data_IF_022155373749
#
_entry.id   IF_022155373749
#
_cell.length_a   1.000
_cell.length_b   1.000
_cell.length_c   1.000
_cell.angle_alpha   90.00
_cell.angle_beta   90.00
_cell.angle_gamma   90.00
#
_symmetry.space_group_name_H-M   'P 1'
#
loop_
_entity.id
_entity.type
_entity.pdbx_description
1 polymer ?
2 non-polymer ?
3 non-polymer ?
4 water ?
#
# COMPACT_ATOMS: atom_id res chain seq x y z
N UNK A 14 -2.72 19.39 -17.68
CA UNK A 14 -3.36 20.71 -17.56
C UNK A 14 -4.54 20.82 -18.52
N UNK A 15 -4.40 20.32 -19.74
CA UNK A 15 -5.49 20.30 -20.72
C UNK A 15 -5.68 18.85 -21.17
N UNK A 16 -6.81 18.53 -21.79
CA UNK A 16 -6.92 17.17 -22.30
C UNK A 16 -6.05 16.99 -23.54
N UNK A 17 -6.00 18.02 -24.41
CA UNK A 17 -5.09 17.99 -25.56
C UNK A 17 -3.69 17.57 -25.13
N UNK A 18 -3.25 18.04 -23.97
CA UNK A 18 -1.96 17.60 -23.42
C UNK A 18 -1.88 16.07 -23.31
N UNK A 19 -2.96 15.42 -22.88
CA UNK A 19 -2.88 13.97 -22.68
C UNK A 19 -2.82 13.23 -24.01
N UNK A 20 -3.48 13.73 -25.05
CA UNK A 20 -3.41 13.02 -26.33
C UNK A 20 -1.99 13.10 -26.88
N UNK A 21 -1.40 14.29 -26.90
CA UNK A 21 -0.04 14.43 -27.39
C UNK A 21 0.94 13.68 -26.50
N UNK A 22 0.78 13.78 -25.18
CA UNK A 22 1.69 13.15 -24.26
C UNK A 22 1.70 11.63 -24.31
N UNK A 23 0.73 11.03 -24.99
CA UNK A 23 0.65 9.58 -25.13
C UNK A 23 0.83 9.15 -26.59
N UNK A 24 1.23 10.08 -27.46
CA UNK A 24 1.16 9.92 -28.90
C UNK A 24 -0.19 9.31 -29.30
N UNK A 25 -1.26 9.91 -28.77
CA UNK A 25 -2.64 9.46 -28.94
C UNK A 25 -2.83 8.02 -28.46
N UNK A 26 -2.44 7.78 -27.21
CA UNK A 26 -2.74 6.52 -26.53
C UNK A 26 -2.15 5.32 -27.27
N UNK A 27 -1.02 5.55 -27.93
CA UNK A 27 -0.22 4.47 -28.49
C UNK A 27 0.16 3.45 -27.41
N UNK A 28 0.33 2.18 -27.83
CA UNK A 28 0.60 1.11 -26.87
C UNK A 28 1.93 1.29 -26.14
N UNK A 29 2.92 1.95 -26.78
CA UNK A 29 4.19 2.28 -26.14
C UNK A 29 3.99 3.00 -24.81
N UNK A 30 2.81 3.57 -24.58
CA UNK A 30 2.53 4.36 -23.41
C UNK A 30 1.55 3.70 -22.45
N UNK A 31 1.01 2.54 -22.81
CA UNK A 31 0.03 1.86 -21.96
C UNK A 31 0.75 1.22 -20.77
N UNK A 32 0.35 1.61 -19.57
CA UNK A 32 0.94 1.05 -18.35
C UNK A 32 0.24 -0.24 -17.94
N UNK A 33 -1.09 -0.21 -17.90
CA UNK A 33 -1.86 -1.36 -17.46
C UNK A 33 -3.31 -0.99 -17.39
N UNK A 34 -4.09 -1.84 -16.72
CA UNK A 34 -5.54 -1.62 -16.60
C UNK A 34 -6.10 -2.44 -15.45
N UNK A 35 -6.94 -1.80 -14.64
CA UNK A 35 -7.66 -2.48 -13.58
C UNK A 35 -9.16 -2.56 -13.83
N UNK A 36 -9.96 -2.54 -12.76
CA UNK A 36 -11.41 -2.66 -12.88
C UNK A 36 -12.10 -1.36 -13.27
N UNK A 37 -11.57 -0.20 -12.84
CA UNK A 37 -12.21 1.07 -13.12
C UNK A 37 -11.45 1.94 -14.12
N UNK A 38 -10.16 1.68 -14.39
CA UNK A 38 -9.33 2.59 -15.18
C UNK A 38 -8.44 1.87 -16.19
N UNK A 39 -8.29 2.47 -17.38
CA UNK A 39 -7.17 2.21 -18.27
C UNK A 39 -6.09 3.26 -18.00
N UNK A 40 -4.83 2.82 -17.92
CA UNK A 40 -3.76 3.64 -17.36
C UNK A 40 -2.61 3.78 -18.36
N UNK A 41 -2.29 5.03 -18.70
CA UNK A 41 -1.22 5.34 -19.64
C UNK A 41 -0.17 6.25 -18.98
N UNK A 42 1.08 6.09 -19.41
CA UNK A 42 2.12 7.06 -19.11
C UNK A 42 1.94 8.29 -20.01
N UNK A 43 2.05 9.48 -19.42
CA UNK A 43 1.92 10.74 -20.16
C UNK A 43 3.13 11.62 -19.87
N UNK A 44 3.79 12.07 -20.93
CA UNK A 44 4.87 13.06 -20.83
C UNK A 44 4.29 14.43 -21.18
N UNK A 45 4.30 15.35 -20.21
CA UNK A 45 3.85 16.71 -20.47
C UNK A 45 4.98 17.66 -20.12
N UNK A 46 5.56 18.29 -21.13
CA UNK A 46 6.79 19.04 -20.97
C UNK A 46 7.84 18.14 -20.33
N UNK A 47 8.37 18.57 -19.19
CA UNK A 47 9.46 17.87 -18.54
C UNK A 47 9.01 17.16 -17.27
N UNK A 48 7.75 16.73 -17.22
CA UNK A 48 7.25 15.89 -16.15
C UNK A 48 6.50 14.70 -16.72
N UNK A 49 6.48 13.61 -15.96
CA UNK A 49 5.88 12.36 -16.36
C UNK A 49 4.70 12.04 -15.45
N UNK A 50 3.59 11.59 -16.06
CA UNK A 50 2.35 11.33 -15.36
C UNK A 50 1.81 9.95 -15.74
N UNK A 51 0.87 9.49 -14.91
CA UNK A 51 0.01 8.34 -15.21
C UNK A 51 -1.42 8.86 -15.27
N UNK A 52 -2.12 8.61 -16.38
CA UNK A 52 -3.51 9.00 -16.53
C UNK A 52 -4.36 7.75 -16.41
N UNK A 53 -5.36 7.80 -15.55
CA UNK A 53 -6.26 6.69 -15.29
C UNK A 53 -7.57 7.04 -15.99
N UNK A 54 -7.82 6.38 -17.13
CA UNK A 54 -8.95 6.66 -18.00
C UNK A 54 -10.18 5.95 -17.42
N UNK A 55 -11.15 6.73 -16.92
CA UNK A 55 -12.35 6.13 -16.33
C UNK A 55 -13.13 5.40 -17.41
N UNK A 56 -13.34 4.11 -17.18
CA UNK A 56 -13.78 3.19 -18.22
C UNK A 56 -15.30 3.01 -18.27
N UNK A 63 -22.33 1.46 -14.90
CA UNK A 63 -22.18 0.81 -13.60
C UNK A 63 -22.06 1.85 -12.49
N UNK A 64 -23.09 1.93 -11.63
CA UNK A 64 -23.08 2.90 -10.55
C UNK A 64 -22.00 2.59 -9.51
N UNK A 65 -21.62 1.33 -9.35
CA UNK A 65 -20.58 0.98 -8.38
C UNK A 65 -19.24 1.62 -8.74
N UNK A 66 -18.74 1.30 -9.93
CA UNK A 66 -17.66 2.05 -10.58
C UNK A 66 -17.73 3.55 -10.34
N UNK A 67 -18.88 4.17 -10.61
CA UNK A 67 -19.01 5.62 -10.51
C UNK A 67 -18.80 6.10 -9.08
N UNK A 68 -19.43 5.44 -8.11
CA UNK A 68 -19.29 5.84 -6.71
C UNK A 68 -17.87 5.67 -6.21
N UNK A 69 -17.10 4.76 -6.81
CA UNK A 69 -15.72 4.57 -6.40
C UNK A 69 -14.81 5.63 -7.02
N UNK A 70 -15.16 6.11 -8.21
CA UNK A 70 -14.49 7.26 -8.80
C UNK A 70 -14.67 8.50 -7.92
N UNK A 71 -15.92 8.81 -7.58
CA UNK A 71 -16.19 9.91 -6.65
C UNK A 71 -15.42 9.76 -5.35
N UNK A 72 -15.40 8.56 -4.76
CA UNK A 72 -14.69 8.39 -3.49
C UNK A 72 -13.20 8.67 -3.65
N UNK A 73 -12.62 8.30 -4.79
CA UNK A 73 -11.22 8.59 -5.04
C UNK A 73 -11.00 10.09 -5.16
N UNK A 74 -11.87 10.76 -5.91
CA UNK A 74 -11.79 12.21 -6.03
C UNK A 74 -11.97 12.86 -4.66
N UNK A 75 -12.97 12.41 -3.88
CA UNK A 75 -13.28 13.08 -2.62
C UNK A 75 -12.03 13.12 -1.73
N UNK A 76 -11.37 11.98 -1.59
CA UNK A 76 -10.22 11.92 -0.70
C UNK A 76 -9.12 12.86 -1.20
N UNK A 77 -8.75 12.73 -2.48
CA UNK A 77 -7.54 13.38 -2.98
C UNK A 77 -7.70 14.88 -3.15
N UNK A 78 -8.94 15.38 -3.25
CA UNK A 78 -9.15 16.83 -3.34
C UNK A 78 -9.20 17.49 -1.97
N UNK A 79 -9.42 16.72 -0.92
CA UNK A 79 -9.59 17.26 0.41
C UNK A 79 -8.37 17.08 1.32
N UNK A 80 -7.59 16.01 1.13
CA UNK A 80 -6.51 15.68 2.03
C UNK A 80 -5.21 15.49 1.26
N UNK A 81 -4.10 15.76 1.93
CA UNK A 81 -2.79 15.91 1.31
C UNK A 81 -1.75 15.46 2.32
N UNK A 82 -0.78 14.67 1.87
CA UNK A 82 0.27 14.18 2.75
C UNK A 82 1.44 13.77 1.88
N UNK A 83 2.68 13.94 2.37
CA UNK A 83 3.86 13.55 1.56
C UNK A 83 3.84 12.10 1.11
N UNK A 84 3.17 11.21 1.85
CA UNK A 84 3.13 9.79 1.53
C UNK A 84 1.76 9.37 0.98
N UNK A 85 1.00 10.32 0.45
CA UNK A 85 -0.20 10.03 -0.31
C UNK A 85 0.01 10.56 -1.72
N UNK A 86 -0.13 9.70 -2.73
CA UNK A 86 0.05 10.16 -4.10
C UNK A 86 -1.04 11.16 -4.47
N UNK A 87 -0.64 12.33 -4.88
CA UNK A 87 -1.51 13.48 -4.91
C UNK A 87 -2.17 13.52 -6.28
N UNK A 88 -3.40 14.04 -6.30
CA UNK A 88 -4.05 14.28 -7.58
C UNK A 88 -3.52 15.59 -8.13
N UNK A 89 -3.04 15.55 -9.37
CA UNK A 89 -2.52 16.74 -10.02
C UNK A 89 -3.55 17.45 -10.88
N UNK A 90 -4.42 16.69 -11.56
CA UNK A 90 -5.53 17.24 -12.33
C UNK A 90 -6.53 16.12 -12.61
N UNK A 91 -7.70 16.51 -13.08
CA UNK A 91 -8.77 15.59 -13.43
C UNK A 91 -9.68 16.28 -14.45
N UNK A 92 -10.38 15.49 -15.25
CA UNK A 92 -11.17 16.01 -16.35
C UNK A 92 -12.56 15.38 -16.33
N UNK A 93 -13.59 16.24 -16.35
CA UNK A 93 -14.99 15.86 -16.39
C UNK A 93 -15.86 17.12 -16.31
N UNK A 98 -13.28 11.74 -18.98
CA UNK A 98 -13.39 11.31 -17.59
C UNK A 98 -12.11 10.59 -17.13
N UNK A 99 -11.26 11.26 -16.34
CA UNK A 99 -9.98 10.65 -16.00
C UNK A 99 -9.31 11.40 -14.86
N UNK A 100 -8.37 10.71 -14.21
CA UNK A 100 -7.57 11.25 -13.11
C UNK A 100 -6.09 11.17 -13.47
N UNK A 101 -5.35 12.27 -13.23
CA UNK A 101 -3.91 12.35 -13.56
C UNK A 101 -3.11 12.46 -12.27
N UNK A 102 -2.11 11.58 -12.13
CA UNK A 102 -1.22 11.52 -10.98
C UNK A 102 0.24 11.59 -11.43
N UNK A 103 1.14 12.09 -10.58
CA UNK A 103 2.58 12.01 -10.90
C UNK A 103 3.00 10.56 -11.10
N UNK A 104 3.89 10.34 -12.07
CA UNK A 104 4.34 9.00 -12.39
C UNK A 104 5.37 8.52 -11.38
N UNK A 105 5.18 7.30 -10.88
CA UNK A 105 6.00 6.74 -9.81
C UNK A 105 6.93 5.71 -10.45
N UNK A 106 8.18 6.10 -10.67
CA UNK A 106 9.10 5.35 -11.51
C UNK A 106 9.57 4.04 -10.86
N UNK A 107 9.55 3.94 -9.54
CA UNK A 107 9.91 2.67 -8.93
C UNK A 107 8.71 1.75 -8.72
N UNK A 108 7.54 2.10 -9.27
CA UNK A 108 6.45 1.12 -9.30
C UNK A 108 5.85 0.82 -7.93
N UNK A 109 5.24 -0.36 -7.84
CA UNK A 109 4.51 -0.79 -6.66
C UNK A 109 5.40 -1.57 -5.71
N UNK A 110 5.06 -1.49 -4.42
CA UNK A 110 5.77 -2.30 -3.43
C UNK A 110 5.72 -3.78 -3.80
N UNK A 111 4.56 -4.26 -4.26
CA UNK A 111 4.44 -5.66 -4.66
C UNK A 111 5.48 -6.02 -5.73
N UNK A 112 5.57 -5.20 -6.79
CA UNK A 112 6.52 -5.48 -7.87
C UNK A 112 7.95 -5.53 -7.36
N UNK A 113 8.30 -4.63 -6.43
CA UNK A 113 9.68 -4.60 -5.95
C UNK A 113 9.96 -5.77 -5.01
N UNK A 114 8.99 -6.16 -4.19
CA UNK A 114 9.17 -7.35 -3.35
C UNK A 114 9.33 -8.59 -4.21
N UNK A 115 8.56 -8.68 -5.30
CA UNK A 115 8.63 -9.82 -6.20
C UNK A 115 9.72 -9.65 -7.25
N UNK A 116 10.49 -8.57 -7.19
CA UNK A 116 11.61 -8.32 -8.12
C UNK A 116 11.17 -8.41 -9.59
N UNK A 117 10.02 -7.80 -9.90
CA UNK A 117 9.55 -7.80 -11.28
C UNK A 117 10.55 -7.06 -12.17
N UNK A 118 10.79 -7.60 -13.36
CA UNK A 118 11.81 -7.01 -14.22
C UNK A 118 13.23 -7.29 -13.77
N UNK A 119 13.42 -8.19 -12.81
CA UNK A 119 14.75 -8.52 -12.28
C UNK A 119 15.38 -7.34 -11.55
N UNK A 120 14.57 -6.50 -10.92
CA UNK A 120 15.17 -5.46 -10.10
C UNK A 120 15.78 -6.10 -8.85
N UNK A 121 16.78 -5.44 -8.30
CA UNK A 121 17.44 -5.95 -7.11
C UNK A 121 16.45 -5.97 -5.93
N UNK A 122 16.52 -6.98 -5.06
CA UNK A 122 15.73 -6.97 -3.82
C UNK A 122 15.99 -5.70 -3.01
N UNK A 123 14.95 -5.20 -2.35
CA UNK A 123 15.12 -4.02 -1.51
C UNK A 123 15.90 -4.37 -0.24
N UNK A 124 16.84 -3.50 0.16
CA UNK A 124 17.52 -3.71 1.44
C UNK A 124 16.61 -3.31 2.60
N UNK A 125 16.99 -3.73 3.80
CA UNK A 125 16.09 -3.57 4.94
C UNK A 125 15.80 -2.10 5.22
N UNK A 126 16.80 -1.23 5.06
CA UNK A 126 16.56 0.16 5.45
C UNK A 126 15.52 0.82 4.54
N UNK A 127 15.44 0.42 3.27
CA UNK A 127 14.39 0.95 2.39
C UNK A 127 13.03 0.34 2.77
N UNK A 128 13.01 -0.98 3.01
CA UNK A 128 11.77 -1.65 3.42
C UNK A 128 11.17 -0.98 4.64
N UNK A 129 11.99 -0.70 5.66
CA UNK A 129 11.39 -0.14 6.86
C UNK A 129 10.97 1.31 6.59
N UNK A 130 11.72 2.02 5.75
CA UNK A 130 11.34 3.37 5.37
C UNK A 130 10.02 3.37 4.62
N UNK A 131 9.79 2.34 3.82
CA UNK A 131 8.52 2.27 3.10
C UNK A 131 7.37 2.07 4.08
N UNK A 132 7.52 1.14 5.04
CA UNK A 132 6.45 0.90 6.01
C UNK A 132 6.16 2.14 6.85
N UNK A 133 7.21 2.85 7.28
CA UNK A 133 7.02 4.05 8.08
C UNK A 133 6.21 5.09 7.31
N UNK A 134 6.62 5.38 6.07
CA UNK A 134 5.92 6.41 5.31
C UNK A 134 4.44 6.10 5.12
N UNK A 135 4.13 4.83 4.82
CA UNK A 135 2.73 4.46 4.61
C UNK A 135 1.96 4.57 5.93
N UNK A 136 2.58 4.19 7.04
CA UNK A 136 1.87 4.25 8.31
C UNK A 136 1.57 5.69 8.69
N UNK A 137 2.50 6.61 8.36
CA UNK A 137 2.22 8.03 8.57
C UNK A 137 1.02 8.47 7.74
N UNK A 138 0.96 8.04 6.48
CA UNK A 138 -0.17 8.44 5.64
C UNK A 138 -1.48 7.92 6.22
N UNK A 139 -1.50 6.68 6.69
CA UNK A 139 -2.72 6.13 7.27
C UNK A 139 -3.05 6.82 8.58
N UNK A 140 -2.04 6.98 9.44
CA UNK A 140 -2.24 7.72 10.68
C UNK A 140 -2.82 9.11 10.42
N UNK A 141 -2.33 9.80 9.39
CA UNK A 141 -2.88 11.12 9.06
C UNK A 141 -4.35 11.01 8.63
N UNK A 142 -4.65 10.04 7.76
CA UNK A 142 -6.01 9.91 7.23
C UNK A 142 -7.00 9.54 8.33
N UNK A 143 -6.57 8.70 9.27
CA UNK A 143 -7.40 8.29 10.39
C UNK A 143 -7.73 9.46 11.33
N UNK A 144 -7.13 10.63 11.16
CA UNK A 144 -7.33 11.69 12.14
C UNK A 144 -7.60 13.05 11.50
N UNK A 145 -7.83 13.13 10.18
CA UNK A 145 -8.03 14.42 9.53
C UNK A 145 -9.25 15.10 10.13
N UNK A 146 -9.16 16.42 10.27
CA UNK A 146 -9.97 17.28 11.14
C UNK A 146 -11.44 16.88 11.16
N UNK A 147 -12.17 16.93 10.00
CA UNK A 147 -13.64 16.74 10.07
C UNK A 147 -14.06 15.33 10.47
N UNK A 148 -14.10 14.41 9.52
CA UNK A 148 -14.39 13.01 9.79
C UNK A 148 -13.16 12.20 9.38
N UNK A 149 -12.84 11.17 10.15
CA UNK A 149 -11.65 10.41 9.80
C UNK A 149 -11.92 9.53 8.59
N UNK A 150 -10.85 9.13 7.92
CA UNK A 150 -10.91 8.37 6.68
C UNK A 150 -10.44 6.95 6.96
N UNK A 151 -11.28 5.98 6.62
CA UNK A 151 -10.84 4.60 6.55
C UNK A 151 -10.43 4.32 5.10
N UNK A 152 -9.17 3.91 4.91
CA UNK A 152 -8.60 3.84 3.57
C UNK A 152 -9.25 2.75 2.72
N UNK A 153 -9.32 1.52 3.25
CA UNK A 153 -10.10 0.46 2.65
C UNK A 153 -9.40 -0.45 1.66
N UNK A 154 -8.32 0.00 1.02
CA UNK A 154 -7.64 -0.82 0.00
C UNK A 154 -6.14 -0.84 0.22
N UNK A 155 -5.72 -0.96 1.47
CA UNK A 155 -4.30 -1.01 1.78
C UNK A 155 -3.74 -2.35 1.32
N UNK A 156 -2.64 -2.32 0.59
CA UNK A 156 -2.07 -3.51 -0.02
C UNK A 156 -0.72 -3.17 -0.63
N UNK A 157 0.07 -4.21 -0.93
CA UNK A 157 1.40 -3.94 -1.47
C UNK A 157 1.31 -3.42 -2.90
N UNK A 158 0.22 -3.78 -3.61
CA UNK A 158 -0.04 -3.27 -4.95
C UNK A 158 -0.37 -1.78 -4.94
N UNK A 159 -1.04 -1.29 -3.90
CA UNK A 159 -1.51 0.09 -3.88
C UNK A 159 -0.51 1.04 -3.21
N UNK A 160 0.69 0.57 -2.93
CA UNK A 160 1.76 1.40 -2.41
C UNK A 160 2.72 1.64 -3.57
N UNK A 161 2.84 2.89 -4.04
CA UNK A 161 3.76 3.23 -5.12
C UNK A 161 5.01 3.88 -4.54
N UNK A 162 6.05 3.97 -5.38
CA UNK A 162 7.38 4.34 -4.91
C UNK A 162 8.03 5.34 -5.86
N UNK A 163 8.49 6.47 -5.32
CA UNK A 163 9.11 7.49 -6.16
C UNK A 163 10.58 7.13 -6.43
N UNK A 164 11.34 8.08 -6.99
CA UNK A 164 12.69 7.77 -7.44
C UNK A 164 13.62 7.43 -6.29
N UNK A 165 13.27 7.86 -5.07
CA UNK A 165 14.06 7.55 -3.89
C UNK A 165 13.34 6.56 -2.97
N UNK A 166 12.37 5.83 -3.50
CA UNK A 166 11.60 4.85 -2.76
C UNK A 166 10.80 5.45 -1.61
N UNK A 167 10.55 6.76 -1.64
CA UNK A 167 9.54 7.32 -0.74
C UNK A 167 8.19 6.72 -1.11
N UNK A 168 7.46 6.15 -0.15
CA UNK A 168 6.18 5.51 -0.49
C UNK A 168 5.04 6.51 -0.64
N UNK A 169 4.09 6.17 -1.51
CA UNK A 169 2.90 6.97 -1.77
C UNK A 169 1.69 6.07 -1.72
N UNK A 170 0.81 6.31 -0.76
CA UNK A 170 -0.41 5.53 -0.67
C UNK A 170 -1.36 5.91 -1.81
N UNK A 171 -2.03 4.91 -2.40
CA UNK A 171 -2.97 5.16 -3.48
C UNK A 171 -4.20 4.30 -3.26
N UNK A 172 -5.22 4.57 -4.07
CA UNK A 172 -6.48 3.84 -4.14
C UNK A 172 -7.38 4.13 -2.97
N UNK A 173 -8.26 5.12 -3.11
CA UNK A 173 -9.26 5.41 -2.10
C UNK A 173 -10.66 5.12 -2.61
N UNK A 174 -10.77 4.27 -3.64
CA UNK A 174 -12.08 3.94 -4.20
C UNK A 174 -12.98 3.25 -3.18
N UNK A 175 -12.40 2.64 -2.15
CA UNK A 175 -13.19 1.99 -1.11
C UNK A 175 -13.17 2.76 0.21
N UNK A 176 -12.70 4.00 0.21
CA UNK A 176 -12.58 4.75 1.47
C UNK A 176 -13.96 5.11 2.05
N UNK A 177 -13.98 5.28 3.38
CA UNK A 177 -15.19 5.66 4.10
C UNK A 177 -14.82 6.60 5.24
N UNK A 178 -15.75 7.49 5.56
CA UNK A 178 -15.58 8.43 6.66
C UNK A 178 -16.20 7.89 7.94
N UNK A 179 -15.49 8.05 9.06
CA UNK A 179 -15.95 7.55 10.35
C UNK A 179 -15.79 8.64 11.43
N UNK A 199 -10.22 -10.76 -1.54
CA UNK A 199 -10.39 -10.00 -0.30
C UNK A 199 -9.35 -10.45 0.73
N UNK A 200 -8.14 -10.74 0.26
CA UNK A 200 -7.12 -11.31 1.14
C UNK A 200 -6.68 -10.36 2.22
N UNK A 201 -6.76 -9.05 1.99
CA UNK A 201 -6.34 -8.06 2.97
C UNK A 201 -7.45 -7.68 3.93
N UNK A 202 -8.62 -8.31 3.82
CA UNK A 202 -9.74 -7.86 4.63
C UNK A 202 -9.95 -8.78 5.82
N UNK A 203 -10.28 -8.25 7.00
CA UNK A 203 -10.47 -9.08 8.19
C UNK A 203 -11.83 -9.75 8.21
N UNK A 204 -11.98 -10.68 9.15
CA UNK A 204 -13.19 -11.49 9.26
C UNK A 204 -14.43 -10.63 9.50
N UNK A 205 -14.35 -9.74 10.50
CA UNK A 205 -15.51 -8.92 10.85
C UNK A 205 -16.00 -8.07 9.67
N UNK A 206 -15.14 -7.81 8.69
CA UNK A 206 -15.56 -7.14 7.48
C UNK A 206 -16.26 -8.11 6.53
N UNK A 207 -15.55 -9.18 6.17
CA UNK A 207 -16.12 -10.21 5.31
C UNK A 207 -17.42 -10.76 5.88
N UNK A 208 -17.44 -11.09 7.18
CA UNK A 208 -18.59 -11.79 7.75
C UNK A 208 -19.73 -10.85 8.16
N UNK A 209 -19.43 -9.67 8.69
CA UNK A 209 -20.47 -8.82 9.28
C UNK A 209 -20.50 -7.41 8.70
N UNK A 210 -19.71 -7.12 7.66
CA UNK A 210 -19.70 -5.79 7.08
C UNK A 210 -19.13 -4.68 7.95
N UNK A 211 -18.53 -5.00 9.11
CA UNK A 211 -17.98 -3.96 9.98
C UNK A 211 -16.69 -3.41 9.40
N UNK A 212 -16.46 -2.12 9.64
CA UNK A 212 -15.34 -1.39 9.04
C UNK A 212 -14.89 -0.31 10.01
N UNK A 213 -13.59 -0.18 10.23
CA UNK A 213 -13.12 0.80 11.21
C UNK A 213 -11.67 1.16 10.94
N UNK A 214 -11.13 1.98 11.83
CA UNK A 214 -9.68 2.19 11.93
C UNK A 214 -8.95 0.87 11.90
N UNK A 215 -9.45 -0.12 12.65
CA UNK A 215 -8.74 -1.39 12.78
C UNK A 215 -8.78 -2.19 11.49
N UNK A 216 -9.66 -1.86 10.54
CA UNK A 216 -9.60 -2.51 9.23
C UNK A 216 -8.28 -2.23 8.53
N UNK A 217 -7.88 -0.95 8.49
CA UNK A 217 -6.62 -0.59 7.85
C UNK A 217 -5.43 -1.22 8.55
N UNK A 218 -5.48 -1.32 9.89
CA UNK A 218 -4.36 -1.90 10.61
C UNK A 218 -4.18 -3.36 10.20
N UNK A 219 -5.29 -4.10 10.10
CA UNK A 219 -5.25 -5.50 9.70
C UNK A 219 -4.58 -5.66 8.34
N UNK A 220 -5.06 -4.91 7.33
CA UNK A 220 -4.44 -4.94 6.01
C UNK A 220 -2.97 -4.57 6.06
N UNK A 221 -2.63 -3.53 6.83
CA UNK A 221 -1.24 -3.12 6.96
C UNK A 221 -0.39 -4.24 7.55
N UNK A 222 -0.94 -4.98 8.53
CA UNK A 222 -0.18 -6.09 9.10
C UNK A 222 0.22 -7.10 8.04
N UNK A 223 -0.69 -7.40 7.12
CA UNK A 223 -0.35 -8.36 6.06
C UNK A 223 0.73 -7.78 5.16
N UNK A 224 0.70 -6.47 4.91
CA UNK A 224 1.77 -5.85 4.12
C UNK A 224 3.12 -6.00 4.82
N UNK A 225 3.17 -5.83 6.14
CA UNK A 225 4.42 -6.07 6.86
C UNK A 225 4.91 -7.50 6.63
N UNK A 226 3.97 -8.46 6.66
CA UNK A 226 4.31 -9.86 6.43
C UNK A 226 4.96 -10.06 5.05
N UNK A 227 4.39 -9.43 4.02
CA UNK A 227 5.01 -9.47 2.69
C UNK A 227 6.39 -8.82 2.70
N UNK A 228 6.54 -7.72 3.43
CA UNK A 228 7.80 -6.99 3.40
C UNK A 228 8.90 -7.81 4.07
N UNK A 229 8.56 -8.52 5.14
CA UNK A 229 9.57 -9.30 5.85
C UNK A 229 9.96 -10.54 5.07
N UNK A 230 9.00 -11.21 4.43
CA UNK A 230 9.23 -12.51 3.83
C UNK A 230 9.52 -12.47 2.34
N UNK A 231 9.00 -11.45 1.64
CA UNK A 231 9.04 -11.46 0.21
C UNK A 231 8.04 -12.40 -0.43
N UNK A 232 7.16 -13.00 0.36
CA UNK A 232 6.11 -13.86 -0.15
C UNK A 232 4.88 -13.06 -0.58
N UNK A 233 4.12 -13.66 -1.49
CA UNK A 233 2.78 -13.20 -1.83
C UNK A 233 1.84 -13.51 -0.67
N UNK A 234 0.67 -12.83 -0.68
CA UNK A 234 -0.32 -13.04 0.37
C UNK A 234 -0.82 -14.47 0.37
N UNK A 235 -0.78 -15.13 -0.79
CA UNK A 235 -1.12 -16.54 -0.95
C UNK A 235 0.08 -17.26 -1.54
N UNK A 236 0.36 -18.47 -1.04
CA UNK A 236 1.58 -19.20 -1.36
C UNK A 236 1.28 -20.35 -2.31
N UNK A 237 2.33 -20.81 -3.00
CA UNK A 237 2.19 -21.81 -4.08
C UNK A 237 1.50 -23.11 -3.64
N UNK A 241 -2.15 -24.47 -1.09
CA UNK A 241 -2.27 -23.08 -1.49
C UNK A 241 -2.79 -22.22 -0.32
N UNK A 242 -1.88 -21.83 0.58
CA UNK A 242 -2.25 -21.30 1.88
C UNK A 242 -1.93 -19.81 1.98
N UNK A 243 -2.55 -19.16 2.96
CA UNK A 243 -2.37 -17.73 3.15
C UNK A 243 -1.14 -17.45 4.00
N UNK A 244 -0.34 -16.47 3.55
CA UNK A 244 0.83 -16.04 4.29
C UNK A 244 0.48 -15.72 5.74
N UNK A 245 -0.66 -15.06 5.97
CA UNK A 245 -1.05 -14.69 7.33
C UNK A 245 -1.28 -15.92 8.19
N UNK A 246 -1.92 -16.96 7.63
CA UNK A 246 -2.16 -18.16 8.41
C UNK A 246 -0.85 -18.87 8.73
N UNK A 247 0.06 -18.90 7.77
CA UNK A 247 1.33 -19.57 7.98
C UNK A 247 2.14 -18.87 9.07
N UNK A 248 2.23 -17.54 9.02
CA UNK A 248 3.03 -16.84 10.01
C UNK A 248 2.37 -16.88 11.38
N UNK A 249 1.04 -16.75 11.45
CA UNK A 249 0.35 -16.82 12.75
C UNK A 249 0.52 -18.21 13.38
N UNK A 250 0.36 -19.27 12.59
CA UNK A 250 0.59 -20.62 13.12
C UNK A 250 2.02 -20.77 13.64
N UNK A 251 3.00 -20.26 12.89
CA UNK A 251 4.39 -20.37 13.32
C UNK A 251 4.65 -19.57 14.60
N UNK A 252 4.08 -18.37 14.72
CA UNK A 252 4.35 -17.56 15.91
C UNK A 252 3.71 -18.14 17.17
N UNK A 253 2.55 -18.77 17.05
CA UNK A 253 1.93 -19.32 18.25
C UNK A 253 2.66 -20.55 18.73
N UNK A 254 3.14 -21.38 17.81
CA UNK A 254 3.72 -22.66 18.21
C UNK A 254 5.21 -22.51 18.56
N UNK A 255 5.91 -21.61 17.88
CA UNK A 255 7.36 -21.61 17.92
C UNK A 255 7.97 -20.29 18.38
N UNK A 256 7.16 -19.30 18.74
CA UNK A 256 7.68 -18.04 19.23
C UNK A 256 8.17 -17.16 18.11
N UNK A 257 8.60 -15.95 18.50
CA UNK A 257 8.92 -14.93 17.50
C UNK A 257 10.22 -15.21 16.79
N UNK A 258 11.21 -15.81 17.47
CA UNK A 258 12.50 -16.02 16.84
C UNK A 258 12.45 -17.10 15.75
N UNK A 259 11.41 -17.94 15.71
CA UNK A 259 11.36 -18.97 14.68
C UNK A 259 11.05 -18.39 13.30
N UNK A 260 10.43 -17.21 13.25
CA UNK A 260 10.15 -16.58 11.96
C UNK A 260 11.41 -16.15 11.24
N UNK A 261 12.54 -16.07 11.95
CA UNK A 261 13.83 -15.80 11.32
C UNK A 261 13.98 -16.64 10.06
N UNK A 262 13.49 -17.89 10.08
CA UNK A 262 13.64 -18.79 8.93
C UNK A 262 12.86 -18.32 7.70
N UNK A 263 11.90 -17.40 7.87
CA UNK A 263 11.07 -16.96 6.75
C UNK A 263 11.42 -15.56 6.28
N UNK A 264 12.45 -14.95 6.84
CA UNK A 264 12.96 -13.70 6.28
C UNK A 264 13.33 -13.92 4.82
N UNK A 265 12.94 -12.97 3.96
CA UNK A 265 13.37 -12.91 2.57
C UNK A 265 14.83 -13.36 2.44
N UNK A 266 15.05 -14.47 1.73
CA UNK A 266 16.39 -15.01 1.53
C UNK A 266 17.23 -14.15 0.61
N UNK A 267 16.62 -13.24 -0.15
CA UNK A 267 17.37 -12.53 -1.17
C UNK A 267 18.16 -11.36 -0.59
N UNK A 268 18.10 -11.15 0.73
CA UNK A 268 19.05 -10.27 1.40
C UNK A 268 19.62 -11.01 2.60
N UNK A 269 20.81 -10.62 3.07
CA UNK A 269 21.30 -11.17 4.34
C UNK A 269 20.37 -10.82 5.46
N UNK A 270 20.31 -11.64 6.52
CA UNK A 270 19.35 -11.39 7.61
C UNK A 270 19.54 -10.02 8.27
N UNK A 271 18.42 -9.40 8.61
CA UNK A 271 18.42 -8.22 9.43
C UNK A 271 18.75 -8.62 10.87
N UNK A 272 19.03 -7.67 11.76
CA UNK A 272 19.30 -8.05 13.15
C UNK A 272 18.12 -8.80 13.76
N UNK A 273 18.45 -9.70 14.67
CA UNK A 273 17.46 -10.57 15.31
C UNK A 273 16.31 -9.79 15.94
N UNK A 274 16.60 -8.69 16.63
CA UNK A 274 15.51 -8.00 17.31
C UNK A 274 14.68 -7.15 16.35
N UNK A 275 15.30 -6.67 15.27
CA UNK A 275 14.54 -6.05 14.19
C UNK A 275 13.50 -7.00 13.66
N UNK A 276 13.91 -8.24 13.36
CA UNK A 276 12.99 -9.22 12.83
C UNK A 276 11.89 -9.54 13.83
N UNK A 277 12.26 -9.75 15.10
CA UNK A 277 11.28 -10.13 16.11
C UNK A 277 10.27 -9.04 16.36
N UNK A 278 10.72 -7.79 16.49
CA UNK A 278 9.77 -6.68 16.65
C UNK A 278 8.83 -6.59 15.46
N UNK A 279 9.33 -6.83 14.26
CA UNK A 279 8.46 -6.61 13.11
C UNK A 279 7.48 -7.76 12.91
N UNK A 280 7.94 -9.01 13.09
CA UNK A 280 6.99 -10.12 13.04
C UNK A 280 5.93 -9.98 14.14
N UNK A 281 6.34 -9.60 15.36
CA UNK A 281 5.38 -9.38 16.44
C UNK A 281 4.36 -8.31 16.04
N UNK A 282 4.85 -7.18 15.53
CA UNK A 282 3.95 -6.10 15.16
C UNK A 282 3.00 -6.53 14.05
N UNK A 283 3.51 -7.27 13.05
CA UNK A 283 2.67 -7.78 11.99
C UNK A 283 1.59 -8.71 12.54
N UNK A 284 1.98 -9.62 13.45
CA UNK A 284 1.01 -10.56 14.00
C UNK A 284 -0.12 -9.89 14.77
N UNK A 285 0.24 -8.88 15.57
CA UNK A 285 -0.77 -8.12 16.31
C UNK A 285 -1.67 -7.33 15.36
N UNK A 286 -1.08 -6.69 14.35
CA UNK A 286 -1.90 -5.92 13.41
C UNK A 286 -2.92 -6.83 12.70
N UNK A 287 -2.51 -8.05 12.38
CA UNK A 287 -3.35 -9.00 11.65
C UNK A 287 -4.18 -9.89 12.56
N UNK A 288 -4.37 -9.49 13.81
CA UNK A 288 -5.18 -10.30 14.72
C UNK A 288 -6.61 -10.40 14.21
N UNK A 289 -7.22 -11.55 14.46
CA UNK A 289 -8.63 -11.74 14.14
C UNK A 289 -9.52 -10.79 14.94
N UNK A 290 -9.31 -10.73 16.25
CA UNK A 290 -10.06 -9.79 17.10
C UNK A 290 -9.53 -8.39 16.88
N UNK A 291 -10.39 -7.50 16.37
CA UNK A 291 -10.05 -6.09 16.18
C UNK A 291 -9.46 -5.49 17.46
N UNK A 292 -9.99 -5.90 18.62
CA UNK A 292 -9.53 -5.34 19.88
C UNK A 292 -8.05 -5.65 20.14
N UNK A 293 -7.53 -6.73 19.57
CA UNK A 293 -6.13 -7.07 19.72
C UNK A 293 -5.21 -6.21 18.85
N UNK A 294 -5.77 -5.46 17.87
CA UNK A 294 -4.90 -4.75 16.93
C UNK A 294 -4.47 -3.42 17.52
N UNK A 295 -3.22 -3.02 17.32
CA UNK A 295 -2.81 -1.68 17.77
C UNK A 295 -3.40 -0.58 16.90
N UNK A 296 -3.47 0.61 17.45
CA UNK A 296 -3.81 1.76 16.64
C UNK A 296 -2.66 2.05 15.69
N UNK A 297 -2.96 2.79 14.62
CA UNK A 297 -1.90 3.09 13.66
C UNK A 297 -0.85 4.00 14.29
N UNK A 298 -1.26 4.79 15.28
CA UNK A 298 -0.31 5.60 16.03
C UNK A 298 0.73 4.73 16.73
N UNK A 299 0.30 3.70 17.45
CA UNK A 299 1.27 2.80 18.06
C UNK A 299 2.09 2.05 17.00
N UNK A 300 1.49 1.73 15.85
CA UNK A 300 2.23 1.06 14.78
C UNK A 300 3.39 1.94 14.32
N UNK A 301 3.10 3.21 14.05
CA UNK A 301 4.11 4.17 13.61
C UNK A 301 5.27 4.26 14.61
N UNK A 302 4.96 4.39 15.90
CA UNK A 302 6.00 4.48 16.91
C UNK A 302 6.82 3.19 16.98
N UNK A 303 6.17 2.02 16.86
CA UNK A 303 6.92 0.77 16.84
C UNK A 303 7.81 0.67 15.59
N UNK A 304 7.27 1.00 14.42
CA UNK A 304 8.08 0.96 13.21
C UNK A 304 9.30 1.86 13.35
N UNK A 305 9.13 3.03 13.96
CA UNK A 305 10.24 3.96 14.06
C UNK A 305 11.32 3.47 15.03
N UNK A 306 10.95 2.87 16.17
CA UNK A 306 12.02 2.31 17.01
C UNK A 306 12.67 1.11 16.33
N UNK A 307 11.90 0.32 15.60
CA UNK A 307 12.48 -0.79 14.85
C UNK A 307 13.55 -0.27 13.89
N UNK A 308 13.27 0.83 13.20
CA UNK A 308 14.24 1.41 12.27
C UNK A 308 15.52 1.83 13.00
N UNK A 309 15.38 2.40 14.21
CA UNK A 309 16.55 2.88 14.95
C UNK A 309 17.51 1.73 15.27
N UNK A 310 16.97 0.58 15.66
CA UNK A 310 17.82 -0.57 15.94
C UNK A 310 18.57 -1.05 14.70
N UNK A 311 18.17 -0.61 13.52
CA UNK A 311 18.91 -0.95 12.32
C UNK A 311 20.20 -0.13 12.17
N UNK A 312 20.35 0.96 12.91
CA UNK A 312 21.42 1.94 12.67
C UNK A 312 22.41 2.12 13.82
X LIG B 1 -8.52 -1.28 -9.35
X LIG B 1 -10.23 -0.45 -9.57
X LIG B 1 -7.94 -1.36 -7.89
X LIG B 1 -8.38 -2.78 -9.83
X LIG B 1 -7.43 0.76 -11.14
X LIG B 1 -8.48 0.74 -12.19
X LIG B 1 -7.45 1.99 -10.22
X LIG B 1 -7.43 -0.52 -10.21
X LIG B 1 -4.64 -0.11 -11.41
X LIG B 1 -4.72 -1.57 -11.68
X LIG B 1 -4.31 0.30 -9.97
X LIG B 1 -5.97 0.66 -11.80
X LIG B 1 -3.59 0.56 -12.38
X LIG B 1 -3.11 -0.08 -13.58
X LIG B 1 -1.60 -0.04 -13.57
X LIG B 1 -1.15 1.34 -13.59
X LIG B 1 -0.96 -0.70 -12.35
X LIG B 1 0.14 -1.50 -12.77
X LIG B 1 -0.52 0.50 -11.48
X LIG B 1 0.63 0.27 -10.68
X LIG B 1 -0.19 1.52 -12.56
X LIG B 1 -0.22 2.91 -12.09
X LIG B 1 -1.30 3.62 -11.62
X LIG B 1 -0.99 4.82 -11.17
X LIG B 1 0.38 4.90 -11.37
X LIG B 1 1.32 5.93 -11.13
X LIG B 1 1.01 7.09 -10.52
X LIG B 1 2.60 5.70 -11.50
X LIG B 1 2.92 4.53 -12.06
X LIG B 1 2.13 3.49 -12.32
X LIG B 1 0.86 3.73 -11.95
X LIG C 1 -4.82 5.90 14.43
X LIG C 1 -3.89 6.46 13.44
X LIG C 1 -4.08 5.79 15.68
X LIG C 1 -5.96 6.78 14.62
X LIG C 1 -5.28 4.58 13.95
X LIG D 1 -6.86 -13.66 17.54
X LIG D 1 -5.98 -13.08 16.53
X LIG D 1 -6.07 -13.99 18.73
X LIG D 1 -7.90 -12.70 17.92
X LIG D 1 -7.47 -14.86 16.97
#
# INVERSE_FOLDING_TARGET
SEHNEKGVLLKSSISFQNIIEGTRNFHKDFLIGEGEIFEVYRVEIQNLTYAVKLFKQEKKMQCKKHWKRFLSELEVLLLFHHPNILELAAYFTETEKFCLIYPYMRNGTLFDRLQCVGDTAPLPWHIRIGILIGISKAIHYLHNVQPCSVICGSISSANILLDDQFQPKLTDFAMAHFRSHLEHQSCTINMTSSSSKHLWYMPEEYIRQGKLSIKTDVYSFGIVIMEVLTGCRVVLDDPKHIQLRDLLRELMEKRGLDSCLSFLDKKVPPCPRNFSAKLFCLAGRCAATRAKLRPSMDEVLNTLESTQASLYFAED
AGS PG S1G O2G O3G PB O1B O2B O3B PA O1A O2A O3A O5' C5' C4' O4' C3' O3' C2' O2' C1' N9 C8 N7 C5 C6 N6 N1 C2 N3 C4
SO4 S O1 O2 O3 O4
SO4 S O1 O2 O3 O4
#
